data_IF_433540630317
#
_entry.id   IF_433540630317
#
_cell.length_a   1.000
_cell.length_b   1.000
_cell.length_c   1.000
_cell.angle_alpha   90.00
_cell.angle_beta   90.00
_cell.angle_gamma   90.00
#
_symmetry.space_group_name_H-M   'P 1'
#
loop_
_entity.id
_entity.type
_entity.pdbx_description
1 polymer ?
#
# COMPACT_ATOMS: atom_id res chain seq x y z
N UNK A 1 -24.61 -16.15 2.93
CA UNK A 1 -23.56 -16.09 4.11
C UNK A 1 -22.43 -15.10 3.51
N UNK A 2 -21.85 -14.12 4.06
CA UNK A 2 -20.87 -13.33 3.81
C UNK A 2 -19.84 -14.33 4.22
N UNK A 3 -19.32 -14.73 3.15
CA UNK A 3 -17.68 -15.69 3.37
C UNK A 3 -16.58 -14.66 4.03
N UNK A 4 -16.08 -16.13 4.86
CA UNK A 4 -15.05 -15.49 6.11
C UNK A 4 -13.56 -15.47 4.92
N UNK A 5 -12.51 -14.10 5.48
CA UNK A 5 -11.47 -13.93 4.90
C UNK A 5 -10.56 -14.45 3.82
N UNK A 6 -10.43 -15.38 4.87
CA UNK A 6 -9.58 -16.67 3.83
C UNK A 6 -10.24 -17.49 2.94
N UNK A 7 -11.39 -17.61 2.81
CA UNK A 7 -12.50 -17.85 2.03
C UNK A 7 -12.85 -17.11 1.10
N UNK A 8 -12.89 -15.59 0.98
CA UNK A 8 -12.80 -14.86 0.37
C UNK A 8 -11.34 -14.58 -0.49
N UNK A 9 -10.42 -14.59 0.24
CA UNK A 9 -9.24 -14.46 -0.55
C UNK A 9 -9.26 -15.66 -1.48
N UNK A 10 -9.38 -16.71 -1.25
CA UNK A 10 -9.36 -17.68 -2.45
C UNK A 10 -10.28 -17.90 -3.57
N UNK A 11 -11.49 -17.47 -3.01
CA UNK A 11 -12.70 -17.48 -4.37
C UNK A 11 -13.11 -16.36 -5.04
N UNK A 12 -12.94 -14.96 -4.39
CA UNK A 12 -13.65 -13.60 -4.68
C UNK A 12 -13.16 -13.35 -6.16
N UNK A 13 -14.17 -12.69 -6.82
CA UNK A 13 -13.54 -12.18 -8.20
C UNK A 13 -13.16 -13.01 -9.42
N UNK A 14 -13.50 -14.34 -9.23
CA UNK A 14 -13.04 -15.45 -10.03
C UNK A 14 -14.62 -16.14 -9.99
N UNK A 15 -14.68 -16.24 -11.47
CA UNK A 15 -16.02 -17.05 -11.66
C UNK A 15 -15.56 -18.65 -11.37
N UNK A 16 -16.66 -19.26 -11.22
CA UNK A 16 -16.75 -20.54 -10.48
C UNK A 16 -16.72 -21.62 -11.83
N UNK A 17 -16.94 -21.17 -12.77
CA UNK A 17 -17.09 -21.78 -14.01
C UNK A 17 -16.52 -20.67 -15.27
N UNK A 18 -15.24 -21.52 -15.23
CA UNK A 18 -13.97 -20.43 -16.13
C UNK A 18 -13.82 -21.14 -17.72
N UNK A 19 -13.83 -20.56 -18.50
CA UNK A 19 -13.26 -21.25 -20.08
C UNK A 19 -12.29 -22.48 -20.23
N UNK A 20 -12.39 -23.00 -20.59
CA UNK A 20 -12.30 -23.95 -20.87
C UNK A 20 -12.55 -25.31 -19.64
N UNK A 21 -13.23 -25.05 -18.99
CA UNK A 21 -12.99 -25.88 -17.21
C UNK A 21 -11.98 -25.61 -16.48
N UNK A 22 -11.36 -24.30 -17.00
CA UNK A 22 -9.95 -24.23 -16.40
C UNK A 22 -10.29 -23.97 -14.83
N UNK A 23 -9.37 -24.73 -13.50
CA UNK A 23 -9.59 -24.08 -12.25
C UNK A 23 -9.05 -22.77 -12.07
N UNK A 24 -7.81 -22.62 -12.28
CA UNK A 24 -7.10 -20.89 -12.40
C UNK A 24 -8.15 -20.22 -13.35
N UNK A 25 -7.87 -18.49 -13.33
CA UNK A 25 -8.19 -17.86 -13.86
C UNK A 25 -7.51 -17.58 -15.52
N UNK A 26 -7.78 -18.12 -16.63
CA UNK A 26 -7.00 -18.20 -17.79
C UNK A 26 -6.38 -16.49 -17.94
N UNK A 27 -5.08 -16.24 -18.61
CA UNK A 27 -4.26 -15.30 -18.94
C UNK A 27 -5.03 -14.90 -20.09
N UNK A 28 -5.84 -13.83 -20.23
CA UNK A 28 -5.97 -13.41 -21.69
C UNK A 28 -5.03 -12.49 -21.66
N UNK A 29 -3.89 -12.84 -22.95
CA UNK A 29 -3.02 -11.89 -23.81
C UNK A 29 -3.81 -11.29 -25.12
N UNK A 30 -4.48 -10.66 -24.84
CA UNK A 30 -4.46 -9.42 -26.12
C UNK A 30 -4.54 -8.21 -25.78
N UNK A 31 -4.41 -7.13 -26.95
CA UNK A 31 -4.48 -5.91 -26.89
C UNK A 31 -5.77 -5.19 -27.27
N UNK A 32 -6.63 -6.02 -28.00
CA UNK A 32 -7.83 -5.96 -28.96
C UNK A 32 -9.08 -6.88 -28.92
N UNK A 33 -9.89 -6.64 -28.86
CA UNK A 33 -10.90 -7.38 -29.12
C UNK A 33 -11.84 -6.87 -29.61
N UNK A 34 -12.40 -7.92 -30.89
CA UNK A 34 -12.99 -7.98 -32.00
C UNK A 34 -14.42 -8.20 -31.87
N UNK A 35 -15.22 -7.25 -32.80
CA UNK A 35 -16.35 -7.33 -33.01
C UNK A 35 -16.96 -7.98 -33.94
N UNK A 36 -18.13 -8.62 -34.05
CA UNK A 36 -18.84 -9.74 -35.16
C UNK A 36 -18.70 -8.75 -36.35
N UNK A 37 -19.65 -7.15 -36.23
CA UNK A 37 -19.91 -6.30 -36.83
C UNK A 37 -20.24 -5.00 -36.86
N UNK A 38 -20.05 -3.91 -37.33
CA UNK A 38 -20.70 -2.62 -36.79
C UNK A 38 -21.65 -2.18 -36.12
N UNK A 39 -22.45 -2.92 -36.43
CA UNK A 39 -24.03 -2.82 -35.80
C UNK A 39 -23.78 -3.45 -33.97
N UNK A 40 -22.55 -4.56 -33.77
CA UNK A 40 -22.22 -4.74 -32.58
C UNK A 40 -21.75 -3.19 -31.58
N UNK A 41 -20.57 -2.91 -32.57
CA UNK A 41 -19.62 -1.49 -32.27
C UNK A 41 -20.96 -0.58 -31.54
N UNK A 42 -21.59 -0.30 -32.64
CA UNK A 42 -22.74 0.46 -31.84
C UNK A 42 -23.82 0.42 -31.35
N UNK A 43 -24.32 -0.75 -31.07
CA UNK A 43 -24.52 -1.12 -29.86
C UNK A 43 -23.53 -0.99 -28.49
N UNK A 44 -22.40 -1.47 -28.47
CA UNK A 44 -21.24 -0.88 -27.62
C UNK A 44 -21.35 0.03 -27.28
N UNK A 45 -20.76 1.11 -28.04
CA UNK A 45 -20.92 2.31 -27.75
C UNK A 45 -22.09 3.17 -27.24
N UNK A 46 -23.41 2.76 -27.49
CA UNK A 46 -24.50 3.13 -26.79
C UNK A 46 -24.39 2.83 -25.32
N UNK A 47 -24.35 1.34 -25.45
CA UNK A 47 -24.59 1.08 -23.47
C UNK A 47 -22.76 1.34 -22.83
N UNK A 48 -22.23 2.05 -23.69
CA UNK A 48 -20.92 2.62 -22.67
C UNK A 48 -21.03 3.66 -22.62
N UNK A 49 -21.98 4.57 -23.45
CA UNK A 49 -22.34 6.38 -22.81
C UNK A 49 -23.30 5.88 -21.98
N UNK A 50 -24.61 5.05 -21.77
CA UNK A 50 -25.70 4.95 -20.70
C UNK A 50 -24.71 4.16 -19.69
N UNK A 51 -23.78 4.50 -19.56
CA UNK A 51 -22.73 4.07 -18.36
C UNK A 51 -22.55 2.78 -17.53
N UNK A 52 -23.52 1.64 -19.01
CA UNK A 52 -23.64 0.19 -18.62
C UNK A 52 -22.61 -0.66 -17.64
N UNK A 53 -21.64 -0.71 -16.74
CA UNK A 53 -20.70 -1.66 -15.99
C UNK A 53 -20.44 -2.78 -17.01
N UNK A 54 -21.50 -3.46 -17.50
CA UNK A 54 -20.81 -5.01 -18.21
C UNK A 54 -21.05 -5.18 -19.30
N UNK A 55 -20.01 -4.12 -19.40
CA UNK A 55 -19.47 -3.97 -20.83
C UNK A 55 -18.48 -5.45 -21.37
N UNK A 56 -18.47 -5.86 -22.38
CA UNK A 56 -17.53 -6.69 -22.70
C UNK A 56 -16.38 -5.92 -22.94
N UNK A 57 -15.05 -6.30 -22.76
CA UNK A 57 -13.53 -5.52 -23.73
C UNK A 57 -14.14 -4.75 -25.01
N UNK A 58 -13.20 -3.84 -25.37
CA UNK A 58 -12.66 -3.41 -26.86
C UNK A 58 -11.07 -3.46 -26.83
N UNK A 59 -10.58 -3.12 -26.16
CA UNK A 59 -9.32 -2.57 -25.90
C UNK A 59 -8.38 -2.96 -24.69
N UNK A 60 -7.41 -3.62 -24.19
CA UNK A 60 -6.50 -4.08 -23.40
C UNK A 60 -6.34 -2.44 -22.73
N UNK A 61 -6.40 -1.40 -23.29
CA UNK A 61 -5.93 -0.82 -21.72
C UNK A 61 -7.03 0.03 -21.42
N UNK A 62 -8.49 -0.21 -21.53
CA UNK A 62 -9.56 -0.08 -20.60
C UNK A 62 -10.15 -1.46 -19.70
N UNK A 63 -9.74 -2.63 -20.43
CA UNK A 63 -9.87 -3.09 -19.41
C UNK A 63 -9.52 -4.70 -20.00
N UNK A 64 -9.22 -5.85 -18.92
CA UNK A 64 -9.10 -7.28 -19.44
C UNK A 64 -9.65 -8.46 -18.43
N UNK A 65 -9.93 -9.64 -19.45
CA UNK A 65 -10.70 -10.43 -18.25
C UNK A 65 -10.29 -10.75 -16.62
N UNK A 66 -8.33 -10.96 -17.18
CA UNK A 66 -7.38 -11.60 -16.24
C UNK A 66 -7.43 -10.27 -15.14
N UNK A 67 -6.97 -9.03 -15.40
CA UNK A 67 -7.23 -8.04 -14.68
C UNK A 67 -8.11 -7.44 -13.62
N UNK A 68 -9.81 -7.52 -14.85
CA UNK A 68 -10.93 -7.74 -13.31
C UNK A 68 -11.13 -8.38 -12.33
N UNK A 69 -10.40 -9.89 -12.90
CA UNK A 69 -10.74 -10.76 -11.77
C UNK A 69 -9.97 -10.69 -10.35
N UNK A 70 -8.80 -10.05 -10.73
CA UNK A 70 -7.56 -9.34 -9.55
C UNK A 70 -8.77 -8.31 -9.00
N UNK A 71 -8.99 -7.60 -9.75
CA UNK A 71 -9.54 -6.16 -9.53
C UNK A 71 -10.99 -6.46 -8.17
N UNK A 72 -11.47 -7.24 -9.08
CA UNK A 72 -12.54 -7.85 -8.14
C UNK A 72 -12.76 -8.83 -7.06
N UNK A 73 -11.51 -9.46 -6.76
CA UNK A 73 -11.12 -9.90 -5.42
C UNK A 73 -10.56 -8.79 -4.91
N UNK A 74 -9.55 -8.34 -4.96
CA UNK A 74 -8.91 -7.10 -4.00
C UNK A 74 -10.17 -6.06 -3.46
N UNK A 75 -10.93 -5.81 -4.47
CA UNK A 75 -12.11 -4.61 -3.72
C UNK A 75 -12.86 -5.74 -3.34
N UNK A 76 -13.23 -6.57 -2.88
CA UNK A 76 -13.89 -7.99 -2.20
C UNK A 76 -12.96 -7.87 -0.70
N UNK A 77 -11.67 -8.05 -0.90
CA UNK A 77 -10.74 -7.82 0.24
C UNK A 77 -10.90 -6.83 1.14
N UNK A 78 -10.76 -5.87 0.46
CA UNK A 78 -11.22 -4.26 0.95
C UNK A 78 -12.55 -3.82 1.38
N UNK A 79 -13.54 -4.69 1.26
CA UNK A 79 -14.94 -4.49 0.79
C UNK A 79 -15.26 -2.90 0.62
N UNK A 80 -14.48 -2.73 -0.64
CA UNK A 80 -14.65 -1.71 -1.42
C UNK A 80 -15.91 -2.05 -2.49
N UNK A 81 -16.30 -1.46 -3.17
CA UNK A 81 -17.57 -1.74 -4.78
C UNK A 81 -16.65 -1.97 -5.52
N UNK A 82 -15.54 -1.42 -6.22
CA UNK A 82 -14.74 -1.80 -6.92
C UNK A 82 -13.37 -1.59 -6.49
N UNK A 83 -12.05 -1.86 -7.54
CA UNK A 83 -10.69 -1.58 -7.50
C UNK A 83 -10.17 -1.31 -9.10
N UNK A 84 -9.33 -0.71 -8.82
CA UNK A 84 -8.30 -0.26 -9.99
C UNK A 84 -7.25 -0.72 -10.27
N UNK A 85 -6.96 -1.75 -11.36
CA UNK A 85 -5.59 -2.71 -11.28
C UNK A 85 -3.93 -1.32 -12.22
N UNK A 86 -3.20 -1.05 -11.56
CA UNK A 86 -2.16 0.04 -12.15
C UNK A 86 -0.77 -0.83 -12.22
N UNK A 87 0.13 -0.34 -13.27
CA UNK A 87 1.43 -0.94 -13.68
C UNK A 87 2.70 -0.98 -12.39
N UNK A 88 2.25 0.08 -11.56
CA UNK A 88 3.14 0.14 -9.57
C UNK A 88 2.03 0.29 -9.13
N UNK A 89 2.85 1.18 -8.04
CA UNK A 89 1.85 1.36 -6.74
C UNK A 89 2.02 3.01 -6.93
N UNK A 90 3.36 3.26 -7.66
CA UNK A 90 3.20 4.93 -8.56
C UNK A 90 2.42 5.26 -9.48
N UNK A 91 2.12 4.35 -9.85
CA UNK A 91 1.01 4.43 -10.89
C UNK A 91 -0.10 4.72 -10.37
N UNK A 92 -0.97 3.91 -9.48
CA UNK A 92 -2.12 4.11 -8.46
C UNK A 92 -1.79 5.69 -8.24
N UNK A 93 -1.04 6.04 -7.17
CA UNK A 93 -0.97 6.90 -6.70
C UNK A 93 -1.13 7.85 -7.26
N UNK A 94 -0.30 8.18 -8.43
CA UNK A 94 0.17 9.76 -9.18
C UNK A 94 -0.94 9.59 -9.87
N UNK A 95 -1.69 8.73 -10.77
CA UNK A 95 -3.11 8.88 -11.59
C UNK A 95 -4.65 8.84 -10.75
N UNK A 96 -4.01 8.87 -9.21
CA UNK A 96 -5.36 9.11 -8.32
C UNK A 96 -5.22 10.38 -8.12
N UNK A 97 -3.70 11.58 -8.08
CA UNK A 97 -4.04 12.65 -7.55
C UNK A 97 -4.00 13.58 -8.65
N UNK A 98 -3.64 13.04 -9.50
CA UNK A 98 -4.07 13.78 -11.17
C UNK A 98 -5.34 13.69 -11.36
N UNK A 99 -5.94 12.51 -11.49
CA UNK A 99 -7.03 12.40 -11.47
C UNK A 99 -8.04 13.55 -10.63
N UNK A 100 -7.37 14.03 -9.83
CA UNK A 100 -8.52 13.85 -8.33
C UNK A 100 -8.30 15.85 -7.84
N UNK A 101 -7.01 16.34 -8.25
CA UNK A 101 -6.84 17.27 -8.44
C UNK A 101 -6.84 18.63 -9.40
N UNK A 102 -6.36 19.67 -9.66
CA UNK A 102 -6.66 20.30 -10.58
C UNK A 102 -5.56 21.87 -10.34
N UNK A 103 -5.59 22.45 -11.25
CA UNK A 103 -4.55 23.84 -10.67
C UNK A 103 -5.11 24.95 -9.85
N UNK A 104 -4.47 25.14 -8.96
CA UNK A 104 -5.68 25.99 -8.25
C UNK A 104 -5.50 25.28 -6.54
N UNK A 105 -5.83 23.85 -6.50
CA UNK A 105 -6.07 22.88 -5.44
C UNK A 105 -5.29 23.02 -4.66
N UNK A 106 -5.51 22.58 -3.71
CA UNK A 106 -4.52 22.28 -1.99
C UNK A 106 -4.85 20.38 -1.54
N UNK A 107 -3.53 20.00 -1.62
CA UNK A 107 -3.49 18.62 -1.22
C UNK A 107 -2.74 18.86 0.26
N UNK A 108 -3.70 18.48 1.31
CA UNK A 108 -2.72 17.68 2.75
C UNK A 108 -1.82 16.26 2.81
N UNK A 109 -0.46 16.78 2.58
CA UNK A 109 -0.05 15.01 2.34
C UNK A 109 0.70 14.76 4.06
N UNK A 110 0.19 13.29 5.03
CA UNK A 110 0.94 13.25 6.22
C UNK A 110 2.57 13.00 5.66
N UNK A 111 3.25 13.68 6.53
CA UNK A 111 5.09 13.62 6.05
C UNK A 111 5.72 12.54 6.09
N UNK A 112 5.23 11.71 7.11
CA UNK A 112 5.70 10.20 7.01
C UNK A 112 5.53 9.33 6.41
N UNK A 113 5.34 9.71 5.03
CA UNK A 113 5.27 8.59 4.30
C UNK A 113 6.11 8.02 2.79
N UNK A 114 6.00 7.17 2.05
CA UNK A 114 6.81 6.90 1.31
C UNK A 114 7.80 7.90 0.51
N UNK A 115 8.98 8.30 0.20
CA UNK A 115 9.65 9.77 -0.38
C UNK A 115 8.82 9.88 -1.60
N UNK A 116 8.97 8.60 -2.36
CA UNK A 116 8.15 9.14 -3.79
C UNK A 116 6.78 9.72 -3.80
N UNK A 117 6.19 9.27 -3.01
CA UNK A 117 4.82 9.94 -3.33
C UNK A 117 5.19 11.57 -2.49
N UNK A 118 5.77 11.65 -1.86
CA UNK A 118 6.10 13.67 -0.86
C UNK A 118 7.21 13.89 -2.40
N UNK A 119 7.58 13.03 -2.75
CA UNK A 119 8.46 14.06 -3.69
C UNK A 119 7.40 14.15 -5.66
N UNK A 120 6.64 13.59 -5.67
CA UNK A 120 5.84 13.70 -6.50
C UNK A 120 4.53 14.73 -6.04
N UNK A 121 4.43 14.64 -4.94
CA UNK A 121 3.52 16.01 -3.90
C UNK A 121 4.20 17.37 -4.38
N UNK A 122 5.41 17.37 -3.48
CA UNK A 122 6.21 19.09 -3.51
C UNK A 122 6.79 18.76 -5.20
N UNK A 123 7.08 18.23 -6.16
CA UNK A 123 7.78 18.41 -7.24
C UNK A 123 6.99 18.10 -8.34
N UNK A 124 6.56 17.81 -8.55
CA UNK A 124 5.31 17.20 -9.54
C UNK A 124 3.65 18.16 -9.76
N UNK A 125 3.22 18.08 -8.91
CA UNK A 125 2.04 18.45 -8.67
C UNK A 125 1.84 20.13 -8.78
N UNK A 126 3.02 20.58 -7.71
CA UNK A 126 3.84 22.07 -7.68
C UNK A 126 3.82 22.97 -8.88
N UNK A 127 4.39 21.88 -9.81
CA UNK A 127 4.10 22.83 -11.91
C UNK A 127 3.10 22.64 -12.38
N UNK A 128 1.77 21.94 -12.06
CA UNK A 128 0.45 21.84 -12.49
C UNK A 128 -0.29 22.73 -11.48
N UNK A 129 0.54 24.08 -10.45
CA UNK A 129 -0.17 24.91 -9.88
C UNK A 129 -0.79 24.21 -8.90
N UNK A 130 -0.28 23.16 -8.17
CA UNK A 130 -1.33 22.19 -6.75
C UNK A 130 -0.37 22.82 -5.97
N UNK A 131 -0.81 23.04 -4.49
CA UNK A 131 -0.24 23.59 -3.60
C UNK A 131 -0.74 22.11 -2.54
N UNK A 132 1.03 21.84 -2.17
CA UNK A 132 1.29 20.82 -0.98
C UNK A 132 1.43 21.17 0.29
N UNK A 133 0.46 20.94 1.41
CA UNK A 133 0.88 21.21 2.94
C UNK A 133 1.31 19.61 3.92
N UNK A 134 2.60 19.56 3.98
CA UNK A 134 3.27 18.65 4.77
C UNK A 134 2.76 18.67 6.31
N UNK A 135 2.11 17.75 7.11
CA UNK A 135 1.55 17.55 8.47
C UNK A 135 2.04 16.13 9.02
N UNK A 136 2.76 16.90 10.18
CA UNK A 136 3.32 15.42 10.87
C UNK A 136 2.46 14.73 11.25
N UNK A 137 2.71 13.44 11.40
CA UNK A 137 2.16 12.59 11.93
C UNK A 137 2.06 12.72 13.86
N UNK A 138 3.17 13.25 14.52
CA UNK A 138 3.41 14.08 15.58
C UNK A 138 2.62 14.70 16.06
N UNK A 139 1.62 15.64 15.41
CA UNK A 139 1.19 16.90 15.21
C UNK A 139 -0.48 16.86 14.52
N UNK A 140 -1.05 15.60 15.00
CA UNK A 140 -2.95 15.72 14.46
C UNK A 140 -3.40 17.11 14.61
N UNK A 141 -3.18 17.74 15.97
CA UNK A 141 -3.76 19.04 15.75
C UNK A 141 -3.51 19.97 14.75
N UNK A 142 -2.76 19.88 14.18
CA UNK A 142 -1.87 20.12 12.68
C UNK A 142 -3.07 20.25 11.87
N UNK A 143 -3.52 19.13 11.07
CA UNK A 143 -3.99 18.56 10.50
C UNK A 143 -5.18 19.17 9.84
N UNK A 144 -6.06 19.79 11.14
CA UNK A 144 -7.61 20.91 11.15
C UNK A 144 -6.79 22.64 10.55
N UNK A 145 -5.80 22.83 11.17
CA UNK A 145 -4.94 24.16 10.97
C UNK A 145 -4.48 24.13 9.34
N UNK A 146 -4.19 22.92 8.67
CA UNK A 146 -3.45 22.89 7.64
C UNK A 146 -4.70 23.01 6.70
N UNK A 147 -5.78 23.03 6.88
CA UNK A 147 -7.10 22.77 5.90
C UNK A 147 -7.19 24.64 5.51
N UNK A 148 -7.13 24.96 4.20
CA UNK A 148 -7.71 25.85 3.00
C UNK A 148 -8.91 26.12 2.63
N UNK A 149 -9.27 26.73 2.21
CA UNK A 149 -10.65 27.33 1.00
C UNK A 149 -10.43 26.20 -0.47
N UNK A 150 -8.86 26.33 -0.61
CA UNK A 150 -8.58 25.10 -1.80
C UNK A 150 -8.53 24.06 -1.33
N UNK A 151 -8.32 23.43 -0.19
CA UNK A 151 -7.96 21.83 -0.04
C UNK A 151 -9.25 21.14 -0.77
N UNK A 152 -8.68 20.06 -1.10
CA UNK A 152 -9.69 18.91 -2.02
C UNK A 152 -9.53 17.61 -1.03
N UNK A 153 -7.94 17.50 -1.12
CA UNK A 153 -7.97 15.86 -1.12
C UNK A 153 -6.74 16.13 0.41
N UNK A 154 -6.87 15.09 1.32
CA UNK A 154 -6.10 14.20 2.39
C UNK A 154 -5.42 12.93 2.21
N UNK A 155 -4.60 13.31 2.47
CA UNK A 155 -3.29 12.12 1.99
C UNK A 155 -2.54 11.36 2.90
N UNK A 156 -2.59 10.28 2.90
CA UNK A 156 -2.07 9.62 4.54
C UNK A 156 -1.76 7.88 4.13
N UNK A 157 -0.45 7.41 4.72
CA UNK A 157 -0.09 6.37 4.46
C UNK A 157 -0.02 5.88 6.29
N UNK A 158 -0.64 3.93 5.97
CA UNK A 158 -0.90 4.09 7.06
C UNK A 158 -0.45 2.45 7.22
N UNK A 159 0.16 2.06 8.37
CA UNK A 159 1.38 2.62 9.19
C UNK A 159 2.09 3.06 8.42
N UNK A 160 2.68 4.09 8.80
CA UNK A 160 3.60 5.49 8.13
C UNK A 160 4.69 4.07 7.76
N UNK A 161 5.92 4.62 6.78
CA UNK A 161 6.99 4.53 6.89
C UNK A 161 8.03 5.47 6.64
N UNK A 162 9.04 5.31 7.47
CA UNK A 162 9.60 4.24 7.73
C UNK A 162 9.29 3.76 9.79
N UNK A 163 8.77 4.56 10.31
CA UNK A 163 8.63 5.01 11.81
C UNK A 163 6.97 4.15 12.36
N UNK A 164 6.18 3.62 11.35
CA UNK A 164 4.97 3.38 11.31
C UNK A 164 4.14 3.87 12.32
N UNK A 165 4.13 4.98 12.54
CA UNK A 165 2.89 5.46 12.87
C UNK A 165 1.95 5.11 12.51
N UNK A 166 0.63 5.58 13.25
CA UNK A 166 -1.16 5.05 12.96
C UNK A 166 -1.52 6.10 13.67
N UNK A 167 -2.42 6.75 12.28
CA UNK A 167 -3.53 7.50 12.70
C UNK A 167 -4.80 7.63 13.27
N UNK A 168 -5.20 7.87 13.73
CA UNK A 168 -6.74 8.01 14.43
C UNK A 168 -7.66 8.72 12.84
N UNK A 169 -8.29 7.01 12.40
CA UNK A 169 -8.41 7.21 10.88
C UNK A 169 -10.32 8.23 11.79
N UNK A 170 -10.92 7.92 12.20
CA UNK A 170 -12.04 8.14 12.74
C UNK A 170 -11.96 10.07 12.85
N UNK A 171 -11.29 10.36 13.43
CA UNK A 171 -10.48 11.39 13.67
C UNK A 171 -10.58 12.34 12.02
N UNK A 172 -9.16 11.88 11.63
CA UNK A 172 -9.30 12.00 10.06
C UNK A 172 -10.25 11.84 9.49
N UNK A 173 -11.31 11.15 8.93
CA UNK A 173 -12.59 11.42 8.47
C UNK A 173 -13.55 11.88 8.92
N UNK A 174 -13.51 12.47 10.21
CA UNK A 174 -14.57 13.32 10.83
C UNK A 174 -14.03 15.17 10.17
N UNK A 175 -13.01 15.47 10.52
CA UNK A 175 -12.42 16.40 9.97
C UNK A 175 -12.41 16.26 8.49
N UNK A 176 -12.20 15.81 7.74
CA UNK A 176 -12.52 15.98 6.27
C UNK A 176 -14.01 15.88 5.47
N UNK A 177 -14.95 15.21 6.23
CA UNK A 177 -15.92 15.55 5.91
C UNK A 177 -16.82 16.92 6.52
N UNK A 178 -16.67 17.29 6.98
CA UNK A 178 -17.09 18.54 7.49
C UNK A 178 -16.28 19.88 6.64
N UNK A 179 -15.19 19.48 5.95
CA UNK A 179 -14.74 20.44 4.94
C UNK A 179 -15.05 19.81 3.43
N UNK A 180 -16.10 18.70 3.27
CA UNK A 180 -15.84 17.87 2.33
C UNK A 180 -14.31 17.78 1.27
N UNK A 181 -13.20 17.11 2.30
CA UNK A 181 -12.14 16.75 1.64
C UNK A 181 -12.61 15.13 1.05
N UNK A 182 -11.58 14.74 -0.25
CA UNK A 182 -11.24 13.40 -0.43
C UNK A 182 -10.56 12.57 0.57
N UNK A 183 -10.54 11.61 1.36
CA UNK A 183 -10.05 11.04 1.60
C UNK A 183 -9.00 10.15 1.29
N UNK A 184 -7.97 9.53 0.95
CA UNK A 184 -6.67 8.79 0.66
C UNK A 184 -6.09 7.88 1.72
N UNK A 185 -5.88 6.61 1.41
CA UNK A 185 -4.66 6.38 2.18
C UNK A 185 -4.24 4.90 1.85
N UNK A 186 -2.54 5.23 1.68
CA UNK A 186 -2.16 4.18 1.40
C UNK A 186 -2.41 3.60 2.29
N UNK A 187 -2.39 1.72 2.23
CA UNK A 187 -2.36 0.93 3.08
C UNK A 187 -1.71 -0.27 3.05
N UNK A 188 -0.59 -0.18 2.31
CA UNK A 188 -0.22 -0.85 1.78
C UNK A 188 0.66 -1.84 2.94
N UNK A 189 0.85 -1.55 3.66
CA UNK A 189 1.57 -2.04 4.94
C UNK A 189 0.90 -2.81 6.05
N UNK A 190 -0.55 -2.25 6.02
CA UNK A 190 -1.45 -2.77 7.15
C UNK A 190 -2.01 -3.91 6.00
N UNK A 191 -1.93 -3.96 4.98
CA UNK A 191 -2.75 -5.15 4.41
C UNK A 191 -4.44 -5.25 4.40
N UNK A 192 -5.63 -5.58 3.33
CA UNK A 192 -7.06 -5.67 3.91
C UNK A 192 -7.16 -6.95 5.31
N UNK A 193 -6.07 -7.30 5.83
CA UNK A 193 -6.50 -8.53 6.88
C UNK A 193 -6.00 -7.63 8.64
N UNK A 194 -4.98 -6.48 8.31
CA UNK A 194 -4.65 -5.98 9.82
C UNK A 194 -5.74 -4.61 9.69
N UNK A 195 -5.70 -3.54 8.34
CA UNK A 195 -6.87 -2.80 8.41
C UNK A 195 -7.72 -2.52 7.39
N UNK A 196 -8.79 -1.94 7.53
CA UNK A 196 -9.40 -1.79 6.18
C UNK A 196 -9.98 -0.71 5.92
N UNK A 197 -8.96 0.40 5.85
CA UNK A 197 -9.48 2.35 5.92
C UNK A 197 -10.89 2.59 5.11
N UNK A 198 -11.85 2.20 4.35
CA UNK A 198 -13.10 1.86 3.96
C UNK A 198 -14.18 1.73 4.89
N UNK A 199 -13.67 0.40 5.95
CA UNK A 199 -14.61 0.16 6.79
C UNK A 199 -15.03 1.79 7.71
N UNK A 200 -13.97 2.57 7.95
CA UNK A 200 -13.63 3.52 8.86
C UNK A 200 -14.34 4.81 7.95
N UNK A 201 -14.72 5.10 6.55
CA UNK A 201 -14.94 5.77 6.36
C UNK A 201 -14.33 6.99 5.28
N UNK A 202 -13.32 5.96 5.03
CA UNK A 202 -11.92 6.57 4.17
C UNK A 202 -12.98 6.13 2.66
N UNK A 203 -12.36 7.57 1.67
CA UNK A 203 -13.19 7.34 0.52
C UNK A 203 -12.16 6.62 -0.74
N UNK A 204 -11.22 6.43 -0.29
CA UNK A 204 -10.38 5.56 -1.22
C UNK A 204 -8.80 5.12 -0.53
N UNK A 205 -8.77 3.94 -0.95
CA UNK A 205 -7.45 2.95 -0.43
C UNK A 205 -6.48 2.50 -1.65
N UNK A 206 -5.20 2.58 -1.49
CA UNK A 206 -4.35 2.74 -2.28
C UNK A 206 -3.47 1.84 -1.62
N UNK A 207 -2.97 0.03 -2.46
CA UNK A 207 -2.29 -0.43 -2.04
C UNK A 207 -0.83 -0.68 -3.25
N UNK A 208 0.23 -0.46 -2.90
CA UNK A 208 1.18 -1.11 -3.69
C UNK A 208 1.21 -2.70 -3.54
N UNK A 209 0.25 -3.22 -4.93
CA UNK A 209 0.25 -4.78 -4.60
C UNK A 209 1.05 -5.61 -5.28
N UNK A 210 2.51 -4.42 -5.37
CA UNK A 210 3.87 -5.53 -5.24
C UNK A 210 4.35 -6.27 -4.49
N UNK A 211 3.76 -5.63 -2.86
CA UNK A 211 3.79 -5.81 -1.59
C UNK A 211 3.50 -7.05 -1.23
N UNK A 212 2.91 -7.29 -0.45
CA UNK A 212 1.94 -8.01 0.76
C UNK A 212 0.93 -8.69 -0.35
N UNK A 213 0.38 -8.02 -1.17
CA UNK A 213 -1.29 -8.08 -1.97
C UNK A 213 -0.05 -9.14 -3.23
N UNK A 214 1.07 -9.18 -4.15
CA UNK A 214 1.80 -10.18 -4.43
C UNK A 214 2.53 -11.09 -3.60
N UNK A 215 3.23 -10.74 -2.94
CA UNK A 215 4.06 -11.19 -1.69
C UNK A 215 5.13 -12.59 -1.94
N UNK A 216 5.43 -12.26 -3.20
CA UNK A 216 6.42 -13.15 -3.75
C UNK A 216 7.62 -12.47 -4.76
N UNK A 217 7.82 -10.97 -4.50
CA UNK A 217 9.16 -10.29 -4.94
C UNK A 217 9.05 -10.01 -6.79
N UNK A 218 7.97 -10.99 -7.55
CA UNK A 218 7.89 -11.29 -8.61
C UNK A 218 6.84 -10.89 -9.55
N UNK A 219 6.37 -9.53 -9.05
CA UNK A 219 5.78 -8.85 -9.91
C UNK A 219 5.46 -7.33 -9.96
N UNK A 220 5.41 -6.29 -10.36
CA UNK A 220 5.31 -4.88 -9.88
C UNK A 220 3.60 -4.13 -10.64
N UNK A 221 2.87 -4.04 -9.17
CA UNK A 221 1.51 -3.40 -9.35
C UNK A 221 1.12 -2.74 -8.42
N UNK A 222 0.05 -2.16 -8.68
CA UNK A 222 -1.17 -1.14 -8.04
C UNK A 222 -2.09 -1.13 -8.00
N UNK A 223 -2.95 -0.81 -7.32
CA UNK A 223 -4.60 -0.88 -6.68
C UNK A 223 -5.06 0.41 -6.03
N UNK A 224 -6.38 1.06 -6.67
CA UNK A 224 -7.05 1.71 -5.58
C UNK A 224 -8.50 1.53 -5.63
N UNK A 225 -8.78 1.49 -4.50
CA UNK A 225 -10.32 0.94 -4.01
C UNK A 225 -10.92 2.02 -3.61
N UNK A 226 -12.57 2.18 -4.02
CA UNK A 226 -13.62 2.37 -3.58
C UNK A 226 -14.60 2.59 -3.73
N UNK A 227 -15.61 3.71 -4.26
CA UNK A 227 -16.89 3.96 -4.48
C UNK A 227 -17.03 3.59 -6.41
N UNK A 228 -17.69 3.54 -7.19
CA UNK A 228 -18.04 3.58 -7.77
C UNK A 228 -17.60 4.68 -8.69
N UNK A 229 -18.30 5.71 -8.14
CA UNK A 229 -18.27 6.95 -8.62
C UNK A 229 -16.98 7.63 -7.91
N UNK A 230 -16.07 7.30 -6.86
CA UNK A 230 -14.89 7.71 -6.83
C UNK A 230 -14.22 7.40 -7.34
N UNK A 231 -13.77 6.01 -8.26
CA UNK A 231 -12.77 5.90 -8.97
C UNK A 231 -13.17 5.62 -10.65
N UNK A 232 -14.43 6.21 -10.97
CA UNK A 232 -14.51 6.82 -12.29
C UNK A 232 -13.52 7.98 -13.04
N UNK A 233 -13.32 9.12 -11.94
CA UNK A 233 -12.67 10.15 -12.98
C UNK A 233 -11.05 9.54 -13.15
N UNK A 234 -10.74 8.33 -11.76
CA UNK A 234 -9.24 7.64 -11.74
C UNK A 234 -9.03 6.50 -12.86
N UNK A 235 -10.35 5.88 -13.33
CA UNK A 235 -10.60 5.10 -14.28
C UNK A 235 -10.21 5.50 -15.68
N UNK A 236 -10.66 7.00 -16.26
CA UNK A 236 -10.66 7.61 -17.23
C UNK A 236 -9.42 8.21 -17.55
N UNK A 237 -8.59 9.11 -16.23
CA UNK A 237 -7.26 9.02 -16.41
C UNK A 237 -6.27 7.84 -15.91
N UNK A 238 -6.84 6.60 -15.89
CA UNK A 238 -5.88 5.53 -16.02
C UNK A 238 -5.98 4.87 -17.89
N UNK A 239 -7.14 5.17 -18.33
CA UNK A 239 -7.25 4.68 -19.76
C UNK A 239 -6.49 5.63 -20.61
N UNK A 240 -6.24 7.08 -20.07
CA UNK A 240 -5.76 8.27 -21.08
C UNK A 240 -4.68 7.91 -20.55
N UNK A 241 -3.70 8.12 -19.46
CA UNK A 241 -2.44 8.05 -19.15
C UNK A 241 -1.65 6.53 -19.31
N UNK A 242 -2.05 5.75 -19.36
CA UNK A 242 -1.91 4.75 -20.09
C UNK A 242 -1.13 3.43 -19.07
N UNK A 243 -1.93 4.18 -17.46
CA UNK A 243 -0.56 3.15 -16.22
C UNK A 243 -1.17 1.73 -15.86
N UNK A 244 -2.30 1.38 -16.95
CA UNK A 244 -2.73 -0.20 -16.28
C UNK A 244 -1.80 -1.09 -16.13
N UNK A 245 -1.70 -2.05 -15.30
CA UNK A 245 -1.13 -3.53 -15.27
C UNK A 245 -1.52 -4.13 -16.91
N UNK A 246 -0.31 -5.25 -16.59
CA UNK A 246 -1.04 -6.63 -17.57
C UNK A 246 -1.27 -7.33 -17.14
N UNK A 247 -1.68 -8.79 -17.90
CA UNK A 247 -2.43 -9.94 -17.58
C UNK A 247 -1.76 -10.76 -17.00
N UNK A 248 -0.19 -10.96 -17.14
CA UNK A 248 0.56 -11.64 -16.42
C UNK A 248 0.50 -11.44 -14.97
N UNK A 249 1.25 -9.94 -14.63
CA UNK A 249 1.36 -9.46 -13.79
C UNK A 249 -0.16 -9.66 -12.52
N UNK A 250 -1.31 -9.44 -13.75
CA UNK A 250 -2.68 -9.75 -12.64
C UNK A 250 -2.91 -11.23 -12.76
N UNK A 251 -2.38 -12.21 -13.17
CA UNK A 251 -2.26 -13.42 -12.90
C UNK A 251 -1.43 -13.76 -11.53
N UNK A 252 -0.18 -13.26 -11.67
CA UNK A 252 0.66 -13.69 -10.51
C UNK A 252 0.03 -12.85 -9.44
N UNK A 253 -0.59 -12.11 -9.20
CA UNK A 253 -1.06 -11.20 -8.45
C UNK A 253 -2.42 -11.97 -7.06
N UNK A 254 -3.80 -12.65 -8.40
CA UNK A 254 -4.18 -13.23 -8.30
C UNK A 254 -3.78 -14.28 -7.95
N UNK A 255 -2.72 -14.77 -8.06
CA UNK A 255 -2.22 -16.30 -7.20
C UNK A 255 -1.70 -15.99 -6.25
N UNK A 256 -0.77 -14.49 -5.59
CA UNK A 256 -0.70 -13.99 -4.63
C UNK A 256 -1.55 -14.16 -3.23
N UNK A 257 -3.04 -13.30 -4.25
CA UNK A 257 -3.99 -13.43 -3.09
C UNK A 257 -4.93 -14.62 -2.47
N UNK A 258 -4.21 -15.55 -3.19
CA UNK A 258 -4.95 -16.76 -2.90
C UNK A 258 -4.40 -17.33 -1.22
N UNK A 259 -3.06 -16.91 -1.03
CA UNK A 259 -2.40 -16.93 0.58
C UNK A 259 -2.41 -15.81 1.32
N UNK A 260 -2.80 -14.96 1.10
CA UNK A 260 -2.39 -13.37 1.60
C UNK A 260 -2.57 -13.74 3.00
N UNK A 261 -3.80 -14.49 3.53
CA UNK A 261 -4.09 -14.76 4.67
C UNK A 261 -3.40 -15.56 5.62
N UNK A 262 -2.63 -16.58 5.20
CA UNK A 262 -1.71 -17.36 5.47
C UNK A 262 -0.44 -16.43 6.05
N UNK A 263 0.05 -15.85 4.96
CA UNK A 263 1.20 -15.08 4.98
C UNK A 263 1.14 -14.13 5.69
N UNK A 264 0.21 -13.24 5.56
CA UNK A 264 0.16 -11.77 6.79
C UNK A 264 -0.12 -12.60 7.84
N UNK A 265 -0.71 -13.60 8.25
CA UNK A 265 -0.76 -14.11 9.74
C UNK A 265 0.49 -14.35 10.30
N UNK A 266 1.55 -14.96 9.20
CA UNK A 266 2.91 -15.73 9.69
C UNK A 266 3.92 -14.43 10.18
N UNK A 267 3.43 -13.80 9.27
CA UNK A 267 4.61 -12.20 9.12
C UNK A 267 3.66 -11.42 10.56
N UNK A 268 2.82 -11.21 10.82
CA UNK A 268 2.21 -10.32 12.07
C UNK A 268 2.99 -11.25 13.66
N UNK A 269 2.54 -12.99 13.90
CA UNK A 269 3.15 -13.33 14.35
C UNK A 269 4.66 -13.13 14.25
N UNK A 270 5.51 -13.16 13.47
CA UNK A 270 7.09 -13.11 13.27
C UNK A 270 6.99 -11.48 13.45
N UNK A 271 6.40 -10.58 13.61
CA UNK A 271 6.86 -8.87 13.90
C UNK A 271 6.35 -8.93 15.13
N UNK A 272 5.00 -9.57 15.89
CA UNK A 272 5.57 -9.36 17.23
C UNK A 272 6.49 -10.07 18.03
N UNK A 273 6.47 -11.09 17.91
CA UNK A 273 8.00 -11.62 18.61
C UNK A 273 9.34 -11.09 18.59
N UNK A 274 9.56 -10.49 17.27
CA UNK A 274 10.77 -10.12 16.88
C UNK A 274 10.66 -8.70 17.40
N UNK A 275 9.61 -7.98 17.83
CA UNK A 275 9.39 -6.72 18.30
C UNK A 275 10.16 -6.45 19.76
N UNK A 276 8.80 -7.80 20.30
CA UNK A 276 9.79 -7.94 21.85
C UNK A 276 10.69 -8.45 22.29
N UNK A 277 11.52 -8.81 21.39
CA UNK A 277 12.58 -8.94 21.33
C UNK A 277 13.53 -8.16 21.34
N UNK A 278 13.83 -7.33 20.31
CA UNK A 278 14.57 -6.20 20.18
C UNK A 278 13.84 -5.36 21.03
N UNK A 279 12.44 -5.48 21.69
CA UNK A 279 12.42 -4.27 23.02
C UNK A 279 13.53 -4.49 23.76
N UNK A 280 13.41 -6.09 24.56
CA UNK A 280 14.23 -6.30 25.43
C UNK A 280 16.00 -6.03 25.45
N UNK A 281 16.40 -6.01 24.25
CA UNK A 281 17.59 -6.55 23.53
C UNK A 281 18.62 -5.45 24.16
N UNK A 282 20.15 -5.05 24.97
CA UNK A 282 20.55 -4.04 25.13
C UNK A 282 21.78 -3.40 24.26
N UNK A 283 21.65 -4.01 22.81
CA UNK A 283 22.06 -2.86 22.31
C UNK A 283 21.05 -2.33 21.04
N UNK A 284 19.53 -2.57 21.74
CA UNK A 284 18.48 -1.88 21.05
C UNK A 284 18.04 -0.40 21.29
N UNK A 285 18.05 0.59 21.27
CA UNK A 285 17.46 2.22 21.53
C UNK A 285 16.09 2.03 21.44
N UNK A 286 15.28 2.15 20.45
CA UNK A 286 14.15 1.92 20.76
C UNK A 286 13.87 1.27 19.08
N UNK A 287 12.28 0.89 19.90
CA UNK A 287 11.62 -0.31 18.49
C UNK A 287 10.23 0.63 18.45
N UNK A 288 9.98 0.57 16.78
CA UNK A 288 8.64 1.46 16.63
C UNK A 288 8.13 0.42 15.52
N UNK A 289 7.22 -0.34 16.90
CA UNK A 289 5.70 -1.40 16.41
C UNK A 289 4.71 -1.14 16.56
N UNK A 290 4.22 -0.53 16.17
CA UNK A 290 2.55 -0.64 17.03
C UNK A 290 2.00 -1.65 17.53
N UNK A 291 2.60 -2.79 17.67
CA UNK A 291 2.14 -3.52 18.67
C UNK A 291 2.35 -3.79 20.22
N UNK A 292 3.47 -2.77 20.29
CA UNK A 292 4.12 -2.55 21.85
C UNK A 292 3.41 -1.17 22.38
N UNK A 293 3.19 -1.36 23.84
CA UNK A 293 2.56 -0.76 24.48
C UNK A 293 3.26 0.58 24.49
N UNK A 294 5.00 0.75 24.33
CA UNK A 294 5.16 2.04 24.24
C UNK A 294 5.30 3.09 22.94
N UNK A 295 4.28 2.34 21.97
CA UNK A 295 4.52 3.03 20.52
C UNK A 295 3.49 4.21 20.79
N UNK A 296 3.43 5.25 20.51
CA UNK A 296 3.02 6.56 20.72
C UNK A 296 1.42 5.85 20.15
N UNK A 297 1.31 5.78 19.46
CA UNK A 297 -0.09 4.94 18.60
C UNK A 297 -0.75 4.05 18.96
N UNK A 298 -0.17 2.85 20.06
CA UNK A 298 -0.73 2.18 20.34
C UNK A 298 -2.49 1.48 20.92
N UNK A 299 -2.53 2.66 21.86
CA UNK A 299 -4.38 2.56 21.91
C UNK A 299 -4.94 2.80 20.69
N UNK A 300 -4.10 3.78 19.45
CA UNK A 300 -5.08 3.72 17.93
C UNK A 300 -5.31 2.57 17.14
N UNK A 301 -3.88 2.03 17.25
CA UNK A 301 -3.37 0.74 16.21
C UNK A 301 -4.28 -0.10 17.08
N UNK A 302 -4.55 -0.64 18.36
CA UNK A 302 -5.45 -1.23 19.04
C UNK A 302 -6.98 -1.55 18.86
N UNK A 303 -7.67 0.09 18.62
CA UNK A 303 -8.52 -0.10 18.39
C UNK A 303 -9.29 0.07 16.75
N UNK A 304 -8.27 0.35 16.10
CA UNK A 304 -8.83 0.56 14.48
C UNK A 304 -7.89 -0.66 13.83
N UNK A 305 -6.87 -1.61 14.21
CA UNK A 305 -6.21 -2.34 13.58
C UNK A 305 -6.29 -3.80 14.24
N UNK A 306 -6.27 -5.05 13.24
CA UNK A 306 -7.12 -6.19 13.99
C UNK A 306 -5.32 -7.26 14.01
N UNK A 307 -4.08 -6.46 13.60
CA UNK A 307 -2.69 -7.01 14.08
C UNK A 307 -1.84 -5.89 14.28
N UNK A 308 -0.67 -5.85 14.04
CA UNK A 308 0.17 -4.54 13.51
C UNK A 308 1.51 -4.84 12.53
N UNK A 309 1.42 -5.68 11.59
CA UNK A 309 1.66 -6.00 10.50
C UNK A 309 3.47 -6.81 10.69
N UNK A 310 4.09 -7.21 9.45
CA UNK A 310 5.68 -8.09 9.72
C UNK A 310 6.85 -6.65 9.56
N UNK A 311 6.43 -5.29 9.82
CA UNK A 311 7.30 -4.91 9.21
C UNK A 311 7.73 -3.96 10.86
N UNK A 312 9.26 -4.04 11.22
CA UNK A 312 9.97 -3.63 12.43
C UNK A 312 10.87 -2.92 12.48
N UNK A 313 10.65 -1.65 12.66
CA UNK A 313 11.67 -0.65 12.71
C UNK A 313 12.43 0.18 14.00
N UNK A 314 13.82 -0.03 14.16
CA UNK A 314 14.17 0.25 15.22
C UNK A 314 15.82 0.95 15.32
N UNK A 315 16.40 1.59 16.50
CA UNK A 315 17.81 2.28 16.50
C UNK A 315 18.14 1.08 17.52
N UNK A 316 19.50 0.69 16.92
CA UNK A 316 20.51 0.70 17.43
C UNK A 316 21.64 1.26 17.78
N UNK A 317 22.67 0.85 19.36
CA UNK A 317 23.24 1.99 19.51
C UNK A 317 24.41 1.96 18.87
N UNK A 318 24.59 3.58 18.30
CA UNK A 318 25.89 3.87 17.39
C UNK A 318 25.29 4.63 16.15
N UNK A 319 26.19 4.45 15.27
CA UNK A 319 25.99 5.63 14.09
C UNK A 319 25.99 4.62 12.64
N UNK A 320 25.67 5.68 11.55
CA UNK A 320 25.91 4.76 10.64
C UNK A 320 26.37 3.72 10.22
N UNK A 321 27.70 3.75 10.02
CA UNK A 321 28.51 2.75 9.81
C UNK A 321 28.37 1.32 11.03
N UNK A 322 28.51 1.58 11.81
CA UNK A 322 27.88 0.67 13.13
C UNK A 322 26.68 -0.34 12.64
N UNK A 323 25.60 0.81 11.97
CA UNK A 323 24.39 0.05 11.55
C UNK A 323 24.48 -0.36 9.90
N UNK A 324 25.50 -0.21 9.66
CA UNK A 324 25.40 -0.93 8.68
C UNK A 324 26.48 -2.48 9.22
N UNK A 325 27.36 -2.44 9.53
CA UNK A 325 28.18 -3.42 10.46
C UNK A 325 27.06 -4.17 10.85
N UNK A 326 26.13 -3.89 11.82
CA UNK A 326 25.12 -4.60 12.52
C UNK A 326 24.07 -5.61 10.82
N UNK A 327 23.75 -4.82 9.94
CA UNK A 327 23.12 -5.37 8.76
C UNK A 327 24.48 -6.09 8.09
N UNK A 328 25.19 -6.18 7.75
CA UNK A 328 25.68 -6.77 6.80
C UNK A 328 26.40 -8.66 8.05
N UNK A 329 26.19 -8.53 8.91
CA UNK A 329 26.33 -9.37 10.05
C UNK A 329 25.31 -10.62 10.32
N UNK A 330 23.93 -9.99 9.71
CA UNK A 330 22.67 -10.61 9.12
C UNK A 330 22.86 -12.25 8.31
N UNK A 331 22.22 -12.82 8.70
CA UNK A 331 22.35 -13.97 7.43
C UNK A 331 20.94 -14.75 7.10
N UNK A 332 19.89 -14.03 7.74
CA UNK A 332 19.17 -14.71 6.56
C UNK A 332 18.40 -13.85 6.01
N UNK A 333 17.71 -12.38 6.52
CA UNK A 333 17.44 -11.54 5.42
C UNK A 333 18.11 -10.86 4.35
N UNK A 334 17.64 -10.72 3.38
CA UNK A 334 18.09 -9.90 2.37
C UNK A 334 18.04 -8.18 2.67
N UNK A 335 19.32 -8.16 1.85
CA UNK A 335 19.20 -6.39 2.02
C UNK A 335 18.77 -5.64 0.64
N UNK A 336 17.53 -4.76 1.16
CA UNK A 336 16.89 -4.58 -0.40
C UNK A 336 15.87 -3.18 0.55
N UNK A 337 15.48 -2.35 -0.75
CA UNK A 337 14.62 -1.67 -0.59
C UNK A 337 12.68 -2.25 -0.31
N UNK A 338 12.49 -2.80 -0.75
CA UNK A 338 11.25 -3.74 -0.66
C UNK A 338 10.47 -4.09 0.47
N UNK A 339 9.25 -4.93 0.66
CA UNK A 339 8.77 -5.51 1.49
C UNK A 339 7.83 -6.27 1.43
N UNK A 340 7.31 -7.23 2.65
CA UNK A 340 5.78 -7.93 2.18
C UNK A 340 5.99 -9.40 0.94
N UNK A 341 6.82 -9.88 0.82
CA UNK A 341 7.44 -10.93 0.38
C UNK A 341 7.11 -11.84 1.72
N UNK A 342 7.76 -13.46 0.93
CA UNK A 342 8.05 -14.45 2.08
C UNK A 342 9.10 -14.56 2.38
N UNK A 343 10.36 -13.76 1.67
CA UNK A 343 11.73 -13.93 2.52
C UNK A 343 11.85 -12.38 3.08
N UNK A 344 12.64 -12.75 4.20
CA UNK A 344 12.48 -11.50 5.08
C UNK A 344 13.65 -10.57 4.26
N UNK A 345 13.42 -8.98 4.45
CA UNK A 345 14.33 -8.18 3.94
C UNK A 345 14.57 -7.13 5.14
N UNK A 346 15.97 -6.29 5.03
CA UNK A 346 16.41 -5.58 5.82
C UNK A 346 17.03 -4.68 5.00
N UNK A 347 17.34 -3.23 5.52
CA UNK A 347 17.80 -1.91 5.37
C UNK A 347 18.10 -1.15 6.16
N UNK A 348 18.96 -0.26 6.18
CA UNK A 348 18.95 0.70 6.27
C UNK A 348 18.37 2.18 5.85
N UNK A 349 17.07 3.20 6.03
CA UNK A 349 16.53 3.82 5.44
C UNK A 349 17.66 4.97 5.03
N UNK A 350 18.71 5.53 6.02
CA UNK A 350 19.06 6.38 5.74
C UNK A 350 20.19 6.57 4.60
N UNK A 351 20.92 5.27 4.64
CA UNK A 351 21.81 4.78 3.38
C UNK A 351 21.08 5.04 2.16
N UNK A 352 19.76 4.55 1.66
CA UNK A 352 18.91 4.61 0.23
C UNK A 352 18.57 6.15 0.70
N UNK A 353 18.20 7.08 0.73
CA UNK A 353 17.54 7.96 0.66
C UNK A 353 18.97 9.45 0.72
N UNK A 354 19.77 9.31 0.98
CA UNK A 354 20.70 10.27 1.03
C UNK A 354 21.87 10.12 1.31
N UNK A 355 23.84 10.32 0.68
CA UNK A 355 24.70 10.18 1.58
C UNK A 355 24.76 11.83 2.76
N UNK A 356 24.15 12.77 1.98
CA UNK A 356 24.00 14.06 2.83
C UNK A 356 23.28 14.15 3.99
N UNK A 357 23.85 14.27 4.95
CA UNK A 357 23.54 14.26 6.60
C UNK A 357 22.74 15.43 6.88
N UNK A 358 22.67 16.49 6.05
CA UNK A 358 21.26 17.35 6.74
C UNK A 358 20.52 17.00 6.14
N UNK A 359 20.37 16.39 5.11
CA UNK A 359 19.36 16.18 3.86
C UNK A 359 18.41 15.16 4.75
N UNK A 360 19.50 14.20 5.41
CA UNK A 360 18.90 12.87 6.10
C UNK A 360 18.16 13.69 7.11
N UNK A 361 18.92 14.29 8.54
CA UNK A 361 18.05 14.89 9.38
C UNK A 361 16.84 15.89 9.00
N UNK A 362 17.06 16.76 7.85
CA UNK A 362 15.34 17.42 7.75
C UNK A 362 14.49 16.74 7.12
N UNK A 363 14.73 15.55 6.30
CA UNK A 363 13.61 14.49 6.45
C UNK A 363 13.48 13.71 7.39
N UNK A 364 14.13 13.97 9.07
CA UNK A 364 13.53 13.15 9.69
C UNK A 364 14.01 11.82 9.70
N UNK A 365 14.99 11.48 8.93
CA UNK A 365 15.74 9.94 9.10
C UNK A 365 17.08 9.64 10.13
N UNK A 366 16.87 9.04 11.16
CA UNK A 366 18.08 8.89 12.04
C UNK A 366 18.98 7.86 11.51
N UNK A 367 20.44 8.16 11.25
CA UNK A 367 21.31 7.11 10.98
C UNK A 367 21.76 5.85 11.39
N UNK A 368 20.91 5.77 12.51
CA UNK A 368 20.94 4.47 13.03
C UNK A 368 19.61 3.55 12.94
N UNK A 369 19.25 4.10 12.05
CA UNK A 369 17.81 3.62 11.91
C UNK A 369 18.21 1.86 11.24
N UNK A 370 16.91 0.85 11.46
CA UNK A 370 16.97 -0.35 10.71
C UNK A 370 15.50 -0.48 10.39
N UNK A 371 15.17 -0.44 9.09
CA UNK A 371 13.83 -0.85 8.84
C UNK A 371 13.94 -3.18 8.32
N UNK A 372 13.52 -3.75 9.63
CA UNK A 372 13.19 -4.88 8.99
C UNK A 372 11.84 -5.56 8.38
N UNK A 373 11.71 -6.19 7.60
CA UNK A 373 10.21 -6.84 6.68
C UNK A 373 10.56 -7.91 6.85
N UNK A 374 9.74 -8.72 7.90
CA UNK A 374 9.88 -9.60 8.11
C UNK A 374 9.49 -10.72 7.23
N UNK A 375 9.46 -11.86 6.62
CA UNK A 375 8.57 -12.94 5.57
C UNK A 375 8.10 -14.01 6.40
N UNK A 376 7.90 -15.21 5.75
CA UNK A 376 7.38 -16.40 6.25
C UNK A 376 7.94 -17.32 7.47
N UNK A 377 9.32 -16.64 8.02
CA UNK A 377 10.70 -18.26 7.74
C UNK A 377 9.92 -18.51 9.55
N UNK A 378 11.02 -19.24 10.15
CA UNK A 378 10.79 -19.59 11.55
C UNK A 378 11.22 -18.28 12.67
N UNK A 379 10.27 -18.05 13.53
CA UNK A 379 10.91 -17.24 14.26
C UNK A 379 11.80 -16.91 15.13
N UNK A 380 12.29 -18.30 15.63
CA UNK A 380 13.13 -18.49 16.42
C UNK A 380 14.30 -18.35 15.63
N UNK A 381 14.69 -18.59 14.15
CA UNK A 381 15.56 -18.91 13.49
C UNK A 381 15.92 -17.21 13.26
N UNK A 382 14.68 -15.93 13.05
CA UNK A 382 15.21 -15.26 12.97
C UNK A 382 15.67 -14.13 14.19
N UNK A 383 15.20 -14.74 15.40
CA UNK A 383 15.55 -14.15 16.55
C UNK A 383 16.76 -14.58 16.73
N UNK A 384 17.50 -15.48 16.66
CA UNK A 384 18.60 -15.90 16.56
C UNK A 384 19.76 -15.37 15.50
N UNK A 385 19.50 -15.11 14.74
CA UNK A 385 20.22 -14.27 13.52
C UNK A 385 20.08 -12.71 13.78
N UNK A 386 19.18 -12.61 14.50
CA UNK A 386 19.05 -10.85 15.11
C UNK A 386 20.19 -11.25 16.49
N UNK A 387 20.05 -11.89 17.10
CA UNK A 387 20.57 -11.96 18.52
C UNK A 387 22.55 -12.08 18.25
N UNK A 388 22.80 -12.63 17.21
CA UNK A 388 24.07 -13.19 16.77
C UNK A 388 24.92 -11.86 16.48
N UNK A 389 24.19 -10.89 15.08
CA UNK A 389 24.24 -9.61 14.70
C UNK A 389 24.62 -8.81 15.53
N UNK A 390 23.37 -8.74 16.60
CA UNK A 390 23.69 -7.44 17.66
C UNK A 390 24.63 -7.60 18.60
N UNK A 391 25.04 -9.05 18.87
CA UNK A 391 26.25 -9.48 20.27
C UNK A 391 27.90 -9.10 19.34
N UNK A 392 27.94 -8.56 18.36
CA UNK A 392 28.65 -8.23 18.02
C UNK A 392 29.09 -6.79 17.33
N UNK A 393 28.34 -5.82 18.28
CA UNK A 393 28.39 -4.32 18.08
C UNK A 393 28.14 -3.46 19.09
#
# INVERSE_FOLDING_TARGET
MTANFSTQAVHAGEEKHKPHGALTTPIVQTSTYTFADTAEILDFMHRKAAGNPEMRDEYGRYGNPTQRAAEGKIATLESGEKALLFSSGMSAITTTLAALLSSGDHLILISDCYHRTREFALSFLSRWGIETTLVSPDEPAALATAIRPETRLLFAEMPTNPYLRVLDLSKMVQIARQQALITVVDSTFATPINLRPLAHGVDLVIHSATKYLGGHNDLLAGTVIGSRKSLTPIEQARGVMGGMSNPNDAYLLLRGLKTLDLRVRRQNENGKRVARFLAGHPAVRRVYYPGLPDHPDYEIARQQMTDFGGVVSFEIEGDMDKTGHFIDRLRLPYIGPTLGGVESIVQQPAALFSLDREARRAAGLKDNLVRYALGIEDTDDLIADLNQALAGI
#
